data_IF_657744044457
#
_entry.id   IF_657744044457
#
_cell.length_a   1.000
_cell.length_b   1.000
_cell.length_c   1.000
_cell.angle_alpha   90.00
_cell.angle_beta   90.00
_cell.angle_gamma   90.00
#
_symmetry.space_group_name_H-M   'P 1'
#
loop_
_entity.id
_entity.type
_entity.pdbx_description
1 polymer ?
#
# COMPACT_ATOMS: atom_id res chain seq x y z
N UNK A 1 9.91 -3.09 10.97
CA UNK A 1 10.10 -2.02 10.25
C UNK A 1 9.56 -0.41 10.48
N UNK A 2 10.68 0.32 10.53
CA UNK A 2 10.72 1.81 11.01
C UNK A 2 11.09 2.97 10.14
N UNK A 3 11.10 2.71 8.55
CA UNK A 3 11.17 3.02 7.35
C UNK A 3 9.74 3.29 6.75
N UNK A 4 9.47 4.63 6.18
CA UNK A 4 8.17 4.72 5.33
C UNK A 4 8.31 3.43 4.21
N UNK A 5 6.91 2.85 4.23
CA UNK A 5 6.58 2.02 3.03
C UNK A 5 5.47 2.41 2.00
N UNK A 6 5.84 2.07 0.79
CA UNK A 6 4.95 2.53 -0.10
C UNK A 6 3.81 2.21 -0.34
N UNK A 7 2.28 2.68 -0.16
CA UNK A 7 1.30 2.76 -0.42
C UNK A 7 0.82 2.83 -1.76
N UNK A 8 -0.36 1.92 -2.58
CA UNK A 8 -1.12 2.27 -3.33
C UNK A 8 -2.49 1.17 -3.38
N UNK A 9 -3.58 2.02 -3.10
CA UNK A 9 -5.06 1.28 -3.25
C UNK A 9 -5.39 0.79 -4.76
N UNK A 10 -5.68 -0.58 -3.93
CA UNK A 10 -5.95 -1.75 -5.45
C UNK A 10 -6.58 -1.13 -6.91
N UNK A 11 -7.87 -0.27 -6.08
CA UNK A 11 -8.65 0.36 -6.81
C UNK A 11 -7.74 1.13 -8.03
N UNK A 12 -6.86 2.26 -7.56
CA UNK A 12 -6.22 3.41 -7.74
C UNK A 12 -4.82 2.68 -9.18
N UNK A 13 -4.39 1.26 -8.90
CA UNK A 13 -3.86 1.06 -9.79
C UNK A 13 -4.49 0.46 -10.91
N UNK A 14 -5.47 -0.29 -10.67
CA UNK A 14 -6.71 -0.35 -11.74
C UNK A 14 -6.89 0.81 -12.53
N UNK A 15 -6.77 1.96 -11.92
CA UNK A 15 -7.26 3.38 -12.47
C UNK A 15 -5.98 3.56 -13.27
N UNK A 16 -5.26 3.51 -12.86
CA UNK A 16 -3.40 3.98 -13.68
C UNK A 16 -3.22 3.17 -14.71
N UNK A 17 -3.74 1.67 -14.33
CA UNK A 17 -3.79 0.93 -15.49
C UNK A 17 -4.30 1.14 -16.90
N UNK A 18 -5.81 1.10 -16.24
CA UNK A 18 -6.34 1.35 -17.75
C UNK A 18 -5.83 2.85 -18.16
N UNK A 19 -5.27 4.10 -17.55
CA UNK A 19 -4.55 4.84 -18.19
C UNK A 19 -3.49 4.51 -19.10
N UNK A 20 -2.76 3.54 -18.65
CA UNK A 20 -1.47 3.15 -19.18
C UNK A 20 -2.10 2.58 -20.39
N UNK A 21 -2.60 2.14 -20.78
CA UNK A 21 -3.21 1.19 -21.78
C UNK A 21 -4.08 2.36 -22.49
N UNK A 22 -4.58 3.18 -22.14
CA UNK A 22 -5.04 4.43 -23.57
C UNK A 22 -4.31 4.68 -24.04
N UNK A 23 -2.96 5.00 -23.35
CA UNK A 23 -2.03 6.00 -24.16
C UNK A 23 -0.56 5.12 -23.96
N UNK A 24 -0.47 4.00 -25.17
CA UNK A 24 0.62 3.38 -25.13
C UNK A 24 1.84 3.94 -25.84
N UNK A 25 1.87 4.68 -26.51
CA UNK A 25 2.87 5.72 -27.01
C UNK A 25 3.09 6.67 -26.34
N UNK A 26 2.94 6.73 -24.81
CA UNK A 26 3.26 7.44 -23.47
C UNK A 26 3.99 6.43 -22.63
N UNK A 27 3.88 5.45 -22.39
CA UNK A 27 4.06 4.50 -21.54
C UNK A 27 4.60 3.35 -21.96
N UNK A 28 4.42 3.20 -22.70
CA UNK A 28 5.57 1.66 -23.67
C UNK A 28 7.29 1.56 -23.41
N UNK A 29 7.61 0.83 -22.86
CA UNK A 29 9.21 0.86 -22.34
C UNK A 29 9.79 0.99 -21.56
N UNK A 30 8.65 2.00 -20.20
CA UNK A 30 9.19 2.32 -19.14
C UNK A 30 8.50 1.85 -17.88
N UNK A 31 9.37 1.68 -17.08
CA UNK A 31 9.11 1.35 -15.87
C UNK A 31 8.70 2.21 -14.64
N UNK A 32 7.62 1.95 -14.12
CA UNK A 32 6.82 3.03 -13.43
C UNK A 32 6.59 2.54 -11.92
N UNK A 33 7.22 3.29 -10.82
CA UNK A 33 7.13 2.78 -9.68
C UNK A 33 5.96 3.42 -9.47
N UNK A 34 5.25 2.93 -8.51
CA UNK A 34 4.06 3.18 -8.48
C UNK A 34 3.64 3.72 -6.77
N UNK A 35 3.49 4.66 -5.64
CA UNK A 35 2.92 4.53 -4.76
C UNK A 35 2.09 5.97 -4.76
N UNK A 36 1.20 6.32 -4.01
CA UNK A 36 0.01 7.16 -3.13
C UNK A 36 0.20 7.75 -2.09
N UNK A 37 1.05 7.03 -1.50
CA UNK A 37 1.08 7.51 0.11
C UNK A 37 3.17 6.66 0.67
N UNK A 38 3.86 7.23 1.36
CA UNK A 38 5.10 6.97 1.74
C UNK A 38 4.86 7.10 3.50
N UNK A 39 4.31 6.14 4.63
CA UNK A 39 4.10 5.97 5.38
C UNK A 39 4.17 4.36 6.74
N UNK A 40 4.96 4.99 7.62
CA UNK A 40 5.44 3.52 8.24
C UNK A 40 4.56 2.98 8.76
N UNK A 41 4.55 1.88 9.18
CA UNK A 41 3.72 0.46 9.63
C UNK A 41 2.94 1.00 11.07
N UNK A 42 4.03 1.83 12.18
CA UNK A 42 3.19 2.69 13.11
C UNK A 42 2.29 3.53 12.75
N UNK A 43 2.50 4.22 11.89
CA UNK A 43 1.59 4.98 11.63
C UNK A 43 0.56 4.74 10.49
N UNK A 44 0.53 3.58 9.64
CA UNK A 44 -0.77 3.19 9.21
C UNK A 44 -1.62 2.45 10.75
N UNK A 45 -1.12 1.91 11.66
CA UNK A 45 -1.85 1.37 12.83
C UNK A 45 -2.60 2.55 13.59
N UNK A 46 -1.49 3.84 13.67
CA UNK A 46 -2.27 4.91 14.28
C UNK A 46 -3.28 5.52 14.03
N UNK A 47 -3.32 5.56 12.60
CA UNK A 47 -4.84 6.04 11.54
C UNK A 47 -5.41 5.23 11.33
N UNK A 48 -5.30 4.04 11.58
CA UNK A 48 -6.28 2.90 12.01
C UNK A 48 -7.07 3.08 12.96
N UNK A 49 -6.54 3.23 13.27
CA UNK A 49 -7.24 3.25 15.63
C UNK A 49 -7.93 4.52 15.33
N UNK A 50 -7.50 5.69 14.81
CA UNK A 50 -8.30 7.00 14.78
C UNK A 50 -9.30 7.03 13.76
N UNK A 51 -9.32 6.21 12.67
CA UNK A 51 -10.25 6.42 11.91
C UNK A 51 -11.55 5.37 11.92
N UNK A 52 -10.85 4.20 12.25
CA UNK A 52 -11.99 3.05 12.95
C UNK A 52 -12.29 3.15 14.10
N UNK A 53 -11.66 3.32 15.15
CA UNK A 53 -12.15 3.73 16.62
C UNK A 53 -11.92 2.67 17.40
N UNK A 54 -10.97 1.97 16.69
CA UNK A 54 -10.05 0.98 17.34
C UNK A 54 -8.70 0.42 17.10
N UNK A 55 -8.29 -0.13 17.70
CA UNK A 55 -6.73 -0.69 17.08
C UNK A 55 -6.82 -2.00 16.15
N UNK A 56 -5.99 -2.56 15.24
CA UNK A 56 -5.97 -3.28 14.59
C UNK A 56 -6.03 -4.63 15.64
N UNK A 57 -6.57 -5.69 15.33
CA UNK A 57 -6.10 -7.04 15.85
C UNK A 57 -4.43 -7.63 15.33
N UNK A 58 -3.70 -7.98 16.43
CA UNK A 58 -2.37 -8.17 15.96
C UNK A 58 -2.30 -9.53 16.63
N UNK A 59 -1.88 -10.52 15.26
CA UNK A 59 -2.15 -11.88 15.74
C UNK A 59 0.07 -12.12 15.90
N UNK A 60 0.64 -12.25 17.26
CA UNK A 60 1.62 -12.85 17.24
C UNK A 60 2.31 -14.12 16.46
N UNK A 61 2.81 -13.92 15.10
CA UNK A 61 3.35 -15.25 14.33
C UNK A 61 4.45 -14.77 14.46
N UNK A 62 4.88 -16.28 15.18
CA UNK A 62 6.66 -16.42 14.97
C UNK A 62 6.77 -16.59 13.43
N UNK A 63 8.24 -15.92 13.29
CA UNK A 63 8.64 -16.12 11.70
C UNK A 63 8.80 -17.23 11.32
N UNK A 64 8.86 -18.47 12.48
CA UNK A 64 9.15 -19.67 11.90
C UNK A 64 7.93 -20.44 11.26
N UNK A 65 6.84 -20.17 12.31
CA UNK A 65 5.15 -20.41 11.49
C UNK A 65 4.85 -20.14 10.04
N UNK A 66 5.20 -18.42 10.50
CA UNK A 66 5.03 -17.55 8.80
C UNK A 66 5.91 -18.37 7.75
N UNK A 67 6.96 -18.97 8.29
CA UNK A 67 8.45 -19.79 7.16
C UNK A 67 7.69 -20.90 7.06
N UNK A 68 7.25 -21.30 7.62
CA UNK A 68 6.12 -22.80 7.34
C UNK A 68 5.11 -22.87 6.33
N UNK A 69 4.10 -21.73 7.11
CA UNK A 69 2.41 -21.28 5.88
C UNK A 69 3.27 -20.54 4.51
N UNK A 70 3.58 -19.94 4.11
CA UNK A 70 4.00 -19.26 3.09
C UNK A 70 4.98 -19.29 2.13
N UNK A 71 5.94 -19.97 2.26
CA UNK A 71 7.19 -20.89 1.73
C UNK A 71 8.24 -19.82 1.96
N UNK A 72 9.92 -20.15 1.61
CA UNK A 72 11.01 -19.50 1.65
C UNK A 72 11.00 -17.99 1.09
N UNK A 73 9.96 -17.75 0.14
CA UNK A 73 10.26 -16.38 -0.91
C UNK A 73 9.20 -15.30 -0.32
N UNK A 74 8.41 -15.44 0.21
CA UNK A 74 7.90 -14.55 0.78
C UNK A 74 8.49 -14.33 2.17
N UNK A 75 9.05 -15.08 3.12
CA UNK A 75 9.79 -14.63 4.19
C UNK A 75 11.06 -13.80 3.65
N UNK A 76 11.82 -14.74 2.56
CA UNK A 76 12.97 -13.69 2.35
C UNK A 76 12.54 -12.03 1.35
N UNK A 77 11.63 -11.96 0.95
CA UNK A 77 10.88 -10.18 0.52
C UNK A 77 10.81 -9.67 2.08
N UNK A 78 9.95 -10.58 3.10
CA UNK A 78 9.72 -9.58 3.90
C UNK A 78 10.89 -9.41 4.80
N UNK A 79 11.62 -9.86 4.51
CA UNK A 79 13.31 -9.57 5.44
C UNK A 79 14.30 -8.48 4.56
N UNK A 80 13.94 -8.32 3.21
CA UNK A 80 14.75 -7.59 2.38
C UNK A 80 13.59 -6.43 2.66
N UNK A 81 12.70 -6.43 2.95
CA UNK A 81 11.96 -4.89 3.03
C UNK A 81 12.07 -4.51 4.45
N UNK A 82 12.51 -5.27 5.27
CA UNK A 82 12.73 -4.70 6.59
C UNK A 82 14.42 -4.14 6.75
N UNK A 83 14.60 -4.56 5.96
CA UNK A 83 16.64 -3.93 6.26
C UNK A 83 16.60 -2.68 5.20
N UNK A 84 15.84 -1.99 4.08
CA UNK A 84 16.01 -1.07 3.42
C UNK A 84 14.77 -0.36 3.25
N UNK A 85 14.61 1.35 3.17
CA UNK A 85 13.52 1.78 2.58
C UNK A 85 13.68 1.68 1.15
N UNK A 86 12.53 1.34 0.38
CA UNK A 86 12.37 1.37 -1.01
C UNK A 86 12.39 2.52 -1.71
N UNK A 87 13.37 3.50 -1.42
CA UNK A 87 13.11 4.75 -2.55
C UNK A 87 12.09 5.37 -3.62
N UNK A 88 11.04 5.56 -3.17
CA UNK A 88 9.65 5.35 -3.98
C UNK A 88 8.74 7.18 -3.95
N UNK A 89 8.84 7.42 -5.08
CA UNK A 89 8.35 9.20 -5.20
C UNK A 89 6.82 8.84 -4.95
N UNK A 90 6.01 9.23 -4.71
CA UNK A 90 4.50 9.70 -5.01
C UNK A 90 4.51 10.53 -6.31
N UNK A 91 5.60 11.27 -6.93
CA UNK A 91 5.13 12.61 -7.58
C UNK A 91 4.73 11.46 -8.87
N UNK A 92 5.42 10.87 -9.75
CA UNK A 92 4.68 9.94 -10.94
C UNK A 92 4.00 9.13 -10.52
N UNK A 93 3.01 9.08 -9.82
CA UNK A 93 1.73 8.44 -9.38
C UNK A 93 0.75 9.26 -9.73
N UNK A 94 1.14 10.51 -8.76
CA UNK A 94 -0.05 11.48 -8.96
C UNK A 94 -0.32 12.37 -10.03
N UNK A 95 1.20 12.20 -10.77
CA UNK A 95 1.10 12.79 -12.26
C UNK A 95 -0.13 12.03 -12.81
N UNK A 96 0.10 10.93 -12.85
CA UNK A 96 -1.12 10.16 -14.45
C UNK A 96 -2.18 10.04 -13.61
N UNK A 97 -2.67 9.97 -11.77
CA UNK A 97 -3.83 9.75 -11.48
C UNK A 97 -3.56 10.69 -10.30
N UNK A 98 -4.09 12.48 -10.43
CA UNK A 98 -3.97 13.07 -9.08
C UNK A 98 -5.06 12.46 -8.01
N UNK A 99 -5.76 11.99 -8.26
CA UNK A 99 -7.02 11.66 -6.76
C UNK A 99 -6.81 10.15 -6.15
N UNK A 100 -5.40 10.00 -6.69
CA UNK A 100 -5.02 8.58 -6.11
C UNK A 100 -4.80 8.69 -4.42
N UNK A 101 -5.35 7.97 -3.78
CA UNK A 101 -5.69 7.82 -1.88
C UNK A 101 -4.75 7.68 -1.03
N UNK A 102 -4.48 8.21 -0.47
CA UNK A 102 -3.38 8.23 0.75
C UNK A 102 -4.26 7.32 1.56
N UNK A 103 -3.21 6.59 2.16
CA UNK A 103 -3.51 5.76 3.04
C UNK A 103 -4.83 6.13 4.15
N UNK A 104 -4.61 7.27 4.62
CA UNK A 104 -6.07 7.74 5.66
C UNK A 104 -7.30 7.95 4.83
N UNK A 105 -7.05 8.70 4.00
CA UNK A 105 -8.45 8.56 2.56
C UNK A 105 -8.85 7.36 2.51
N UNK A 106 -8.10 6.20 1.98
CA UNK A 106 -8.50 4.89 1.75
C UNK A 106 -9.36 4.24 2.81
N UNK A 107 -9.07 4.48 4.40
CA UNK A 107 -9.54 4.30 5.57
C UNK A 107 -11.02 4.72 5.83
N UNK A 108 -11.05 6.08 5.65
CA UNK A 108 -11.76 6.78 5.69
C UNK A 108 -13.03 6.38 4.67
N UNK A 109 -12.50 6.11 3.60
CA UNK A 109 -13.39 5.84 2.20
C UNK A 109 -14.20 3.95 2.31
N UNK A 110 -13.07 3.63 3.22
CA UNK A 110 -13.77 2.22 3.39
C UNK A 110 -14.34 1.86 4.88
N UNK A 111 -14.57 2.86 5.90
CA UNK A 111 -15.08 2.90 6.71
C UNK A 111 -16.45 3.18 6.26
N UNK A 112 -16.59 4.29 5.56
CA UNK A 112 -17.92 4.84 5.01
C UNK A 112 -18.76 3.57 4.19
N UNK A 113 -17.92 2.56 3.36
CA UNK A 113 -18.79 1.50 2.53
C UNK A 113 -19.30 0.82 3.65
N UNK A 114 -18.11 0.28 4.87
CA UNK A 114 -18.54 -0.72 5.82
C UNK A 114 -19.77 -0.54 6.49
N UNK A 115 -19.87 1.29 6.75
CA UNK A 115 -21.37 2.01 7.82
C UNK A 115 -22.15 1.54 6.61
N UNK A 116 -22.59 2.12 4.88
CA UNK A 116 -22.94 1.85 4.40
C UNK A 116 -24.15 0.53 4.00
N UNK A 117 -23.22 -0.71 4.60
CA UNK A 117 -23.41 -2.22 4.28
C UNK A 117 -24.45 -2.63 5.17
N UNK A 118 -24.37 -1.45 6.85
CA UNK A 118 -25.10 -2.04 7.88
C UNK A 118 -26.49 -1.55 8.10
#
# INVERSE_FOLDING_TARGET
MTGPVPWLSVDDLGEIAARTFARPDRFVGKDLPLASDLQPLAECRKMYGEVMGHQPRSLPMPMRMFDLFTKRDLTTMWRWCRTGPVPLDTSPTRAILPSALTVRQWLERTRQRTTARR
#
